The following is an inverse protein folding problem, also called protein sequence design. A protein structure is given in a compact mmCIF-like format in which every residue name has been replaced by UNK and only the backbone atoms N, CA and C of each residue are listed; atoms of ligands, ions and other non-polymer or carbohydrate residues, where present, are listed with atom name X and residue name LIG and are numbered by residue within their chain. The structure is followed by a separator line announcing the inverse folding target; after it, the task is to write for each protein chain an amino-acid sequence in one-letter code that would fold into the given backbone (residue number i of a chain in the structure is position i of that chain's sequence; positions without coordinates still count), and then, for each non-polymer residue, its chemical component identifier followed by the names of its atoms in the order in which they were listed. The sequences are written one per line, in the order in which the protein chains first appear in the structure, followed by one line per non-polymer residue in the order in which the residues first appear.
data_IF_819959653814
#
_entry.id   IF_819959653814
#
_cell.length_a   1.000
_cell.length_b   1.000
_cell.length_c   1.000
_cell.angle_alpha   90.00
_cell.angle_beta   90.00
_cell.angle_gamma   90.00
#
_symmetry.space_group_name_H-M   'P 1'
#
loop_
_entity.id
_entity.type
_entity.pdbx_description
1 polymer ?
#
# COMPACT_ATOMS: atom_id res chain seq x y z
N UNK A 1 -21.78 4.59 -6.17
CA UNK A 1 -21.13 4.70 -7.49
C UNK A 1 -20.72 5.94 -7.79
N UNK A 2 -19.52 6.62 -8.54
CA UNK A 2 -18.87 7.38 -8.96
C UNK A 2 -19.51 8.28 -10.25
N UNK A 3 -20.30 9.22 -10.17
CA UNK A 3 -20.60 9.25 -11.50
C UNK A 3 -19.66 10.51 -11.90
N UNK A 4 -18.85 9.77 -12.75
CA UNK A 4 -17.69 10.51 -13.52
C UNK A 4 -18.07 10.82 -14.46
N UNK A 5 -18.08 12.33 -15.00
CA UNK A 5 -18.21 13.08 -16.57
C UNK A 5 -18.03 12.12 -17.44
N UNK A 6 -18.76 12.23 -18.81
CA UNK A 6 -18.57 11.65 -19.28
C UNK A 6 -16.66 12.10 -20.09
N UNK A 7 -16.30 13.21 -19.68
CA UNK A 7 -14.96 13.62 -19.90
C UNK A 7 -13.74 12.99 -19.38
N UNK A 8 -14.33 12.33 -18.69
CA UNK A 8 -13.26 11.08 -17.89
C UNK A 8 -13.16 9.90 -17.90
N UNK A 9 -13.66 9.57 -19.18
CA UNK A 9 -13.92 8.36 -20.31
C UNK A 9 -12.40 8.34 -21.56
N UNK A 10 -11.77 7.15 -21.47
CA UNK A 10 -10.99 7.12 -22.86
C UNK A 10 -11.55 6.04 -23.28
N UNK A 11 -10.66 6.10 -24.52
CA UNK A 11 -11.33 4.77 -25.77
C UNK A 11 -10.76 3.54 -25.16
N UNK A 12 -11.61 2.46 -25.17
CA UNK A 12 -10.97 1.42 -24.81
C UNK A 12 -9.43 0.57 -25.28
N UNK A 13 -8.69 1.54 -26.47
CA UNK A 13 -8.16 0.96 -27.31
C UNK A 13 -7.10 2.36 -27.24
N UNK A 14 -7.50 3.12 -26.52
CA UNK A 14 -6.16 4.20 -26.04
C UNK A 14 -4.91 3.43 -25.61
N UNK A 15 -3.72 4.24 -26.53
CA UNK A 15 -2.69 3.41 -26.39
C UNK A 15 -2.43 2.22 -26.77
N UNK A 16 -3.34 1.52 -27.73
CA UNK A 16 -3.44 0.20 -28.17
C UNK A 16 -2.32 0.10 -29.07
N UNK A 17 -1.80 0.74 -29.91
CA UNK A 17 -0.72 0.67 -30.90
C UNK A 17 0.13 1.97 -30.32
N UNK A 18 1.07 1.30 -29.67
CA UNK A 18 2.47 2.35 -29.29
C UNK A 18 3.02 3.16 -30.15
N UNK A 19 3.49 2.86 -31.59
CA UNK A 19 3.99 3.28 -32.64
C UNK A 19 2.90 4.76 -32.76
N UNK A 20 1.81 4.67 -32.47
CA UNK A 20 0.49 5.74 -32.73
C UNK A 20 0.22 6.29 -31.77
N UNK A 21 1.02 6.64 -30.55
CA UNK A 21 0.30 6.71 -29.24
C UNK A 21 0.76 8.36 -29.02
N UNK A 22 -0.65 8.84 -27.93
CA UNK A 22 -0.16 10.32 -27.18
C UNK A 22 -0.45 10.34 -25.42
N UNK A 23 0.33 10.42 -24.74
CA UNK A 23 -0.02 10.22 -23.82
C UNK A 23 -1.54 11.04 -23.12
N UNK A 24 -2.05 10.58 -21.99
CA UNK A 24 -3.60 10.39 -21.14
C UNK A 24 -4.09 12.08 -21.23
N UNK A 25 -4.87 13.23 -21.44
CA UNK A 25 -5.23 14.24 -21.63
C UNK A 25 -5.06 14.69 -20.27
N UNK A 26 -4.28 16.42 -20.10
CA UNK A 26 -3.57 16.88 -19.12
C UNK A 26 -4.71 16.75 -18.01
N UNK A 27 -6.27 16.80 -18.13
CA UNK A 27 -7.12 17.36 -16.82
C UNK A 27 -7.13 15.44 -16.02
N UNK A 28 -6.45 14.40 -16.62
CA UNK A 28 -6.52 12.88 -16.17
C UNK A 28 -5.27 13.20 -15.14
N UNK A 29 -4.30 14.02 -14.85
CA UNK A 29 -3.29 14.65 -13.86
C UNK A 29 -3.43 15.46 -13.03
N UNK A 30 -4.40 16.47 -13.46
CA UNK A 30 -4.59 17.75 -12.97
C UNK A 30 -6.15 17.70 -11.93
N UNK A 31 -7.46 17.01 -12.69
CA UNK A 31 -8.35 16.99 -12.12
C UNK A 31 -8.50 16.10 -10.87
N UNK A 32 -9.16 17.09 -9.50
CA UNK A 32 -9.41 16.33 -8.59
C UNK A 32 -10.52 15.20 -8.43
N UNK A 33 -11.58 15.08 -9.45
CA UNK A 33 -12.83 13.95 -9.71
C UNK A 33 -11.94 13.08 -10.50
N UNK A 34 -10.98 12.83 -11.36
CA UNK A 34 -10.06 11.82 -12.05
C UNK A 34 -9.38 11.48 -10.46
N UNK A 35 -8.99 12.07 -10.01
CA UNK A 35 -8.09 11.07 -8.52
C UNK A 35 -9.05 10.75 -7.93
N UNK A 36 -10.13 11.16 -7.45
CA UNK A 36 -11.11 10.51 -6.53
C UNK A 36 -11.89 9.17 -6.93
N UNK A 37 -11.99 9.10 -8.46
CA UNK A 37 -12.09 7.87 -8.85
C UNK A 37 -10.87 6.85 -9.08
N UNK A 38 -9.99 7.01 -9.54
CA UNK A 38 -8.59 6.58 -9.59
C UNK A 38 -8.30 5.58 -7.83
N UNK A 39 -8.52 6.84 -7.07
CA UNK A 39 -8.73 6.57 -5.85
C UNK A 39 -9.42 5.36 -5.66
N UNK A 40 -11.11 5.23 -5.70
CA UNK A 40 -12.12 4.12 -5.27
C UNK A 40 -10.93 3.36 -6.61
N UNK A 41 -11.09 2.68 -8.17
CA UNK A 41 -11.16 1.79 -8.62
C UNK A 41 -9.80 1.35 -8.86
N UNK A 42 -8.94 2.62 -8.75
CA UNK A 42 -7.14 1.90 -8.67
C UNK A 42 -6.91 1.07 -7.32
N UNK A 43 -6.70 2.68 -6.74
CA UNK A 43 -5.70 2.14 -5.75
C UNK A 43 -6.50 0.90 -4.71
N UNK A 44 -8.04 1.59 -3.82
CA UNK A 44 -8.75 0.55 -3.27
C UNK A 44 -8.84 -0.39 -4.03
N UNK A 45 -8.71 -1.02 -5.22
CA UNK A 45 -9.05 -2.28 -5.31
C UNK A 45 -7.85 -3.04 -6.05
N UNK A 46 -6.32 -2.71 -5.78
CA UNK A 46 -5.63 -2.86 -6.68
C UNK A 46 -4.66 -3.60 -5.38
N UNK A 47 -3.91 -4.44 -5.19
CA UNK A 47 -2.43 -4.94 -4.20
C UNK A 47 -1.31 -3.98 -4.57
N UNK A 48 -1.04 -3.26 -3.87
CA UNK A 48 -0.32 -2.18 -3.37
C UNK A 48 1.17 -2.93 -2.35
N UNK A 49 2.00 -2.28 -2.59
CA UNK A 49 3.44 -2.99 -2.40
C UNK A 49 3.51 -2.18 -1.33
N UNK A 50 3.75 -2.51 -0.06
CA UNK A 50 4.39 -1.72 1.24
C UNK A 50 5.44 -1.70 2.22
N UNK A 51 5.94 -2.66 2.01
CA UNK A 51 7.72 -2.80 2.78
C UNK A 51 7.89 -4.18 1.96
N UNK A 52 9.46 -4.08 2.01
CA UNK A 52 10.27 -5.47 2.05
C UNK A 52 9.56 -6.22 2.74
N UNK A 53 9.59 -7.50 3.09
CA UNK A 53 8.98 -8.97 3.91
C UNK A 53 10.34 -8.16 5.06
N UNK A 54 11.96 -7.63 4.92
CA UNK A 54 12.65 -7.90 6.13
C UNK A 54 12.28 -6.79 7.40
N UNK A 55 11.32 -5.60 6.93
CA UNK A 55 10.98 -5.05 8.19
C UNK A 55 9.61 -5.08 9.10
N UNK A 56 9.48 -6.83 8.50
CA UNK A 56 7.98 -7.20 9.45
C UNK A 56 8.54 -8.69 9.69
N UNK A 57 10.13 -9.06 9.77
CA UNK A 57 10.29 -10.50 10.03
C UNK A 57 9.97 -11.10 11.25
N UNK A 58 9.69 -10.46 11.78
CA UNK A 58 9.40 -11.03 13.53
C UNK A 58 8.70 -10.99 14.28
N UNK A 59 8.27 -11.35 14.84
CA UNK A 59 7.12 -11.25 15.84
C UNK A 59 6.88 -10.34 16.29
N UNK A 60 5.60 -9.19 16.48
CA UNK A 60 5.41 -8.29 17.18
C UNK A 60 6.05 -6.90 16.06
N UNK A 61 6.88 -7.45 15.01
CA UNK A 61 7.17 -6.00 14.47
C UNK A 61 5.91 -5.74 13.43
N UNK A 62 6.05 -4.01 13.52
CA UNK A 62 4.85 -3.34 12.90
C UNK A 62 5.24 -2.19 12.34
N UNK A 63 4.80 -1.83 11.56
CA UNK A 63 4.47 -0.86 10.44
C UNK A 63 3.66 0.42 10.22
N UNK A 64 3.63 1.38 9.97
CA UNK A 64 2.68 1.90 9.82
C UNK A 64 2.90 2.49 8.45
N UNK A 65 1.88 3.00 7.07
CA UNK A 65 1.39 3.21 6.05
C UNK A 65 0.46 4.41 5.79
N UNK A 66 0.84 5.41 5.23
CA UNK A 66 -0.55 5.74 4.47
C UNK A 66 -0.78 6.20 2.80
N UNK A 67 -1.89 5.22 2.74
CA UNK A 67 -2.35 5.39 1.25
C UNK A 67 -3.35 5.79 0.84
N UNK A 68 -3.51 6.71 0.21
CA UNK A 68 -4.82 7.51 -0.34
C UNK A 68 -5.50 7.81 0.91
N UNK A 69 -4.82 8.10 1.74
CA UNK A 69 -5.74 8.74 3.35
C UNK A 69 -6.08 8.24 4.22
N UNK A 70 -6.00 6.46 3.68
CA UNK A 70 -6.14 5.84 4.70
C UNK A 70 -4.46 5.82 5.27
N UNK A 71 -4.70 5.17 6.86
CA UNK A 71 -3.45 4.76 7.55
C UNK A 71 -3.83 3.15 7.90
N UNK A 72 -3.04 2.68 7.39
CA UNK A 72 -3.20 1.34 7.75
C UNK A 72 -1.93 0.88 8.45
N UNK A 73 -2.01 -0.20 9.44
CA UNK A 73 -1.00 -0.90 9.93
C UNK A 73 -0.75 -1.77 9.60
N UNK A 74 0.98 -2.64 9.90
CA UNK A 74 0.81 -3.78 9.51
C UNK A 74 1.83 -3.90 10.39
N UNK A 75 1.96 -5.57 11.63
CA UNK A 75 1.74 -5.95 12.31
C UNK A 75 2.08 -8.11 12.14
N UNK A 76 3.24 -8.34 12.68
CA UNK A 76 3.18 -9.58 12.90
C UNK A 76 2.90 -10.39 13.56
N UNK A 77 2.11 -11.02 14.13
CA UNK A 77 1.56 -11.58 15.51
C UNK A 77 2.57 -12.11 15.93
N UNK A 78 2.26 -12.72 17.21
CA UNK A 78 3.13 -13.63 18.46
C UNK A 78 3.06 -15.00 17.40
N UNK A 79 1.98 -15.43 16.75
CA UNK A 79 1.84 -16.24 15.73
C UNK A 79 2.62 -16.28 14.62
N UNK A 80 3.10 -15.68 14.63
CA UNK A 80 4.28 -15.51 13.38
C UNK A 80 3.43 -14.89 12.07
N UNK A 81 1.96 -14.79 12.68
CA UNK A 81 0.94 -13.99 10.65
C UNK A 81 0.86 -13.39 10.77
N UNK A 82 1.36 -12.27 9.67
CA UNK A 82 1.05 -10.93 9.43
C UNK A 82 0.11 -10.54 8.97
N UNK A 83 -0.01 -9.22 9.39
CA UNK A 83 -1.54 -8.96 9.24
C UNK A 83 -1.64 -7.45 9.24
N UNK A 84 -2.57 -6.96 8.41
CA UNK A 84 -2.98 -5.82 8.06
C UNK A 84 -4.73 -4.84 8.58
N UNK A 85 -4.18 -3.63 9.14
CA UNK A 85 -5.70 -3.31 9.87
C UNK A 85 -5.57 -1.96 9.22
N UNK A 86 -6.72 -1.02 9.43
CA UNK A 86 -7.07 -0.03 9.37
C UNK A 86 -6.46 0.89 10.49
N UNK A 87 -5.88 2.11 10.56
CA UNK A 87 -5.02 2.08 12.08
C UNK A 87 -5.83 3.07 12.84
N UNK A 88 -7.02 2.77 13.18
CA UNK A 88 -8.19 3.80 13.57
C UNK A 88 -8.98 2.43 14.52
N UNK A 89 -8.90 3.16 15.90
CA UNK A 89 -9.72 2.41 16.91
C UNK A 89 -11.41 2.40 16.71
N UNK A 90 -12.14 1.16 16.85
CA UNK A 90 -13.70 0.95 16.44
C UNK A 90 -13.98 2.11 17.06
N UNK A 91 -13.88 2.36 18.71
CA UNK A 91 -14.55 3.39 19.80
C UNK A 91 -15.37 4.18 19.37
N UNK A 92 -13.78 5.76 18.89
CA UNK A 92 -13.89 6.89 18.67
C UNK A 92 -13.02 7.51 17.60
N UNK A 93 -12.34 5.93 16.53
CA UNK A 93 -11.54 7.07 15.61
C UNK A 93 -10.27 7.56 15.96
N UNK A 94 -9.57 7.30 17.17
CA UNK A 94 -8.15 7.98 17.75
C UNK A 94 -7.05 6.66 16.43
N UNK A 95 -6.33 7.16 16.26
CA UNK A 95 -5.00 6.25 15.51
C UNK A 95 -4.65 5.35 16.56
N UNK A 96 -3.98 4.33 16.03
CA UNK A 96 -3.85 3.37 17.23
C UNK A 96 -2.27 3.10 17.49
N UNK A 97 -1.20 2.89 16.38
CA UNK A 97 0.09 3.37 16.13
C UNK A 97 0.87 4.12 15.21
N UNK A 98 1.79 4.13 15.42
CA UNK A 98 2.96 4.81 14.95
C UNK A 98 4.01 4.89 14.07
N UNK A 99 4.59 5.11 12.87
CA UNK A 99 5.79 5.11 12.23
C UNK A 99 6.35 3.40 12.37
N UNK A 100 7.29 2.90 13.15
CA UNK A 100 7.65 1.16 12.86
C UNK A 100 8.54 0.98 13.65
N UNK A 101 8.45 -0.14 14.36
CA UNK A 101 8.93 -0.96 15.70
C UNK A 101 8.92 -2.38 16.05
N UNK A 102 8.59 -2.80 17.51
CA UNK A 102 7.89 -3.55 17.91
C UNK A 102 6.74 -3.16 18.74
N UNK A 103 5.35 -3.82 18.72
CA UNK A 103 4.49 -4.13 19.39
C UNK A 103 4.74 -4.46 20.79
N UNK A 104 3.79 -3.81 21.70
CA UNK A 104 3.50 -4.50 22.85
C UNK A 104 2.85 -6.20 22.84
N UNK A 105 2.74 -6.91 23.72
CA UNK A 105 1.84 -7.89 23.68
C UNK A 105 0.34 -7.66 23.02
N UNK A 106 -0.07 -6.49 23.70
CA UNK A 106 -1.61 -5.56 22.95
C UNK A 106 -1.00 -4.78 22.37
N UNK A 107 -2.07 -3.82 21.43
CA UNK A 107 -2.19 -2.34 20.82
C UNK A 107 -3.36 -1.92 21.73
N UNK A 108 -2.61 -0.56 22.75
CA UNK A 108 -3.41 0.01 23.44
C UNK A 108 -3.85 1.15 22.68
N UNK A 109 -4.82 1.35 22.38
CA UNK A 109 -5.38 2.76 22.25
C UNK A 109 -5.09 3.76 22.89
N UNK A 110 -4.72 4.79 22.38
CA UNK A 110 -3.86 6.26 23.32
C UNK A 110 -5.11 6.89 24.02
N UNK A 111 -6.52 6.59 23.23
CA UNK A 111 -7.44 7.63 24.14
C UNK A 111 -8.09 6.76 25.17
N UNK A 112 -8.45 5.64 25.01
CA UNK A 112 -8.96 5.45 26.39
C UNK A 112 -8.91 3.87 26.78
N UNK A 113 -7.69 3.95 26.15
CA UNK A 113 -7.31 2.73 26.83
C UNK A 113 -8.26 1.13 26.03
N UNK A 114 -8.83 0.92 25.20
CA UNK A 114 -9.04 -0.21 24.86
C UNK A 114 -7.84 -1.00 23.94
N UNK A 115 -7.79 -1.73 24.78
CA UNK A 115 -6.48 -2.56 24.14
C UNK A 115 -7.29 -4.08 22.87
N UNK A 116 -6.12 -4.41 22.33
CA UNK A 116 -6.39 -5.33 21.29
C UNK A 116 -5.41 -6.00 20.90
N UNK A 117 -5.63 -7.44 20.66
CA UNK A 117 -4.55 -8.68 20.54
C UNK A 117 -4.11 -8.07 18.75
N UNK A 118 -2.80 -8.67 18.81
CA UNK A 118 -2.20 -8.24 17.61
C UNK A 118 -2.58 -9.18 16.39
N UNK A 119 -3.80 -9.86 16.30
CA UNK A 119 -4.96 -10.75 15.87
C UNK A 119 -5.96 -9.61 15.10
N UNK A 120 -6.04 -8.68 15.74
CA UNK A 120 -7.05 -7.76 15.93
C UNK A 120 -8.38 -7.81 16.89
N UNK A 121 -8.04 -8.63 17.82
CA UNK A 121 -9.13 -8.90 18.32
C UNK A 121 -9.60 -8.02 19.38
N UNK A 122 -10.28 -7.56 20.13
CA UNK A 122 -10.90 -7.07 21.18
C UNK A 122 -10.29 -7.62 22.10
N UNK A 123 -8.92 -7.70 23.23
CA UNK A 123 -8.44 -7.76 24.34
C UNK A 123 -9.47 -7.50 25.51
N UNK A 124 -9.63 -6.28 25.70
CA UNK A 124 -10.37 -5.07 26.64
C UNK A 124 -11.01 -4.04 26.50
N UNK A 125 -11.70 -3.67 26.98
CA UNK A 125 -12.36 -2.78 27.01
C UNK A 125 -12.94 -1.81 28.32
N UNK A 126 -12.44 -0.84 28.85
CA UNK A 126 -12.76 -0.49 30.78
C UNK A 126 -14.31 -0.16 30.42
N UNK A 127 -14.91 -0.58 31.60
CA UNK A 127 -16.14 -0.60 31.44
C UNK A 127 -17.11 -0.94 30.79
N UNK A 128 -16.84 -1.86 29.84
CA UNK A 128 -17.68 -2.57 28.68
C UNK A 128 -19.03 -3.58 29.39
N UNK A 129 -18.57 -4.27 30.63
CA UNK A 129 -19.50 -4.73 31.39
C UNK A 129 -20.99 -3.65 31.66
N UNK A 130 -21.13 -3.01 31.92
CA UNK A 130 -22.01 -1.66 32.60
C UNK A 130 -22.18 -0.88 30.93
N UNK A 131 -22.12 -1.19 29.79
CA UNK A 131 -22.61 -0.78 28.50
C UNK A 131 -23.53 -1.40 28.23
N UNK A 132 -25.07 -1.40 28.20
CA UNK A 132 -25.70 -2.30 27.38
C UNK A 132 -25.87 -2.57 26.26
N UNK A 133 -25.73 -4.31 25.99
CA UNK A 133 -25.63 -4.83 24.92
C UNK A 133 -24.43 -4.47 24.13
N UNK A 134 -23.19 -4.05 25.07
CA UNK A 134 -21.57 -4.30 24.04
C UNK A 134 -21.51 -5.39 23.80
N UNK A 135 -21.03 -5.40 22.61
CA UNK A 135 -20.60 -6.62 21.80
C UNK A 135 -19.10 -6.26 21.41
N UNK A 136 -18.37 -7.62 21.67
CA UNK A 136 -17.10 -7.40 21.91
C UNK A 136 -16.83 -7.84 20.33
N UNK A 137 -17.44 -8.62 19.55
CA UNK A 137 -16.97 -9.06 18.18
C UNK A 137 -17.18 -8.07 17.38
N UNK A 138 -18.22 -7.26 17.76
CA UNK A 138 -18.25 -5.99 16.42
C UNK A 138 -17.47 -4.87 17.06
N UNK A 139 -16.19 -4.78 18.00
CA UNK A 139 -15.75 -3.94 18.10
C UNK A 139 -14.17 -4.29 18.16
N UNK A 140 -13.93 -5.14 17.01
CA UNK A 140 -12.16 -5.68 16.41
C UNK A 140 -11.64 -4.56 15.49
N UNK A 141 -10.44 -4.60 15.50
CA UNK A 141 -10.06 -4.18 14.35
C UNK A 141 -10.84 -4.37 13.22
N UNK A 142 -10.58 -3.59 11.93
CA UNK A 142 -11.25 -3.38 10.51
C UNK A 142 -9.84 -4.23 9.99
N UNK A 143 -9.74 -5.29 9.88
CA UNK A 143 -8.51 -5.84 8.57
C UNK A 143 -8.72 -5.23 7.20
N UNK A 144 -7.46 -5.46 6.60
CA UNK A 144 -7.35 -5.31 5.45
C UNK A 144 -6.27 -5.92 4.74
N UNK A 145 -6.93 -6.65 3.71
CA UNK A 145 -5.80 -8.30 2.87
C UNK A 145 -4.31 -7.89 2.87
N UNK A 146 -3.78 -8.80 2.97
CA UNK A 146 -2.47 -9.17 3.27
C UNK A 146 -1.86 -10.22 2.40
N UNK A 147 -0.71 -10.11 1.30
CA UNK A 147 -0.03 -11.10 0.98
C UNK A 147 1.32 -10.55 1.05
N UNK A 148 2.50 -11.72 1.71
CA UNK A 148 3.35 -11.75 1.50
C UNK A 148 3.86 -12.39 -0.25
N UNK A 149 4.95 -11.51 -0.79
CA UNK A 149 4.86 -11.38 -2.16
C UNK A 149 6.19 -11.57 -3.06
N UNK A 150 6.89 -12.11 -3.57
CA UNK A 150 8.06 -12.12 -4.42
C UNK A 150 9.50 -10.70 -3.30
N UNK A 151 8.94 -11.74 -1.85
CA UNK A 151 10.23 -10.84 -0.99
C UNK A 151 9.44 -9.64 -0.16
N UNK A 152 8.07 -9.00 -0.74
CA UNK A 152 7.57 -7.83 -0.59
C UNK A 152 6.61 -7.87 0.45
N UNK A 153 5.70 -7.18 0.93
CA UNK A 153 4.30 -7.21 1.46
C UNK A 153 3.58 -6.25 0.66
N UNK A 154 2.52 -6.63 0.35
CA UNK A 154 1.70 -6.07 -0.08
C UNK A 154 -0.26 -5.87 0.35
N UNK A 155 -0.62 -4.91 0.54
CA UNK A 155 -2.29 -5.26 1.02
C UNK A 155 -3.07 -4.44 -0.39
N UNK A 156 -4.18 -4.88 0.17
CA UNK A 156 -5.38 -4.68 -0.67
C UNK A 156 -6.54 -4.54 -0.02
N UNK A 157 -7.47 -3.13 -0.33
CA UNK A 157 -8.61 -2.42 0.56
C UNK A 157 -10.21 -3.31 0.34
N UNK A 158 -9.33 -3.81 -1.00
CA UNK A 158 -10.81 -4.77 -1.59
C UNK A 158 -11.03 -6.14 -0.49
N UNK A 159 -11.92 -6.49 0.45
CA UNK A 159 -11.97 -7.94 0.70
C UNK A 159 -12.07 -8.71 0.46
N UNK A 160 -12.46 -8.79 -1.32
CA UNK A 160 -12.64 -9.51 -2.29
C UNK A 160 -11.62 -10.08 -2.86
N UNK A 161 -10.25 -9.35 -2.59
CA UNK A 161 -9.22 -9.44 -3.95
C UNK A 161 -8.51 -10.78 -3.98
N UNK A 162 -8.15 -11.14 -5.28
CA UNK A 162 -7.62 -12.53 -5.37
C UNK A 162 -6.07 -12.35 -4.93
N UNK A 163 -5.61 -13.44 -5.43
CA UNK A 163 -3.76 -13.40 -5.06
C UNK A 163 -3.25 -11.47 -5.70
N UNK A 164 -1.58 -11.61 -5.10
CA UNK A 164 -1.02 -10.66 -5.95
C UNK A 164 -0.52 -11.47 -7.12
N UNK A 165 -0.52 -12.57 -7.24
CA UNK A 165 0.01 -13.11 -8.59
C UNK A 165 -1.00 -13.32 -9.71
N UNK A 166 -2.57 -13.31 -9.41
CA UNK A 166 -3.14 -12.70 -10.22
C UNK A 166 -3.45 -10.91 -10.90
N UNK A 167 -2.64 -10.50 -10.06
CA UNK A 167 -2.56 -9.01 -10.38
C UNK A 167 -1.72 -9.01 -11.16
N UNK A 168 -0.42 -9.77 -10.38
CA UNK A 168 0.82 -9.59 -11.59
C UNK A 168 1.68 -10.61 -11.94
N UNK A 169 0.89 -11.81 -12.77
CA UNK A 169 1.02 -13.12 -13.29
C UNK A 169 2.94 -12.91 -13.76
N UNK A 170 3.88 -13.87 -12.72
CA UNK A 170 5.01 -14.39 -13.16
C UNK A 170 5.67 -13.39 -12.42
N UNK A 171 5.35 -12.25 -11.58
CA UNK A 171 6.32 -11.61 -11.37
C UNK A 171 7.17 -12.20 -9.85
N UNK A 172 7.06 -12.85 -9.27
CA UNK A 172 7.67 -13.60 -8.28
C UNK A 172 9.06 -14.13 -9.41
N UNK A 173 8.72 -15.05 -9.98
CA UNK A 173 9.58 -15.62 -10.82
C UNK A 173 10.55 -14.49 -11.79
N UNK A 174 9.97 -12.88 -12.18
CA UNK A 174 10.77 -12.26 -12.46
C UNK A 174 12.13 -11.35 -11.71
N UNK A 175 11.25 -11.52 -10.29
CA UNK A 175 12.47 -10.74 -9.42
C UNK A 175 13.63 -11.82 -8.56
N UNK A 176 13.65 -13.19 -8.65
CA UNK A 176 14.12 -14.01 -8.03
C UNK A 176 14.94 -14.43 -9.48
N UNK A 177 14.78 -14.25 -10.82
CA UNK A 177 15.64 -14.32 -11.64
C UNK A 177 16.60 -12.92 -11.93
N UNK A 178 15.93 -11.75 -11.78
CA UNK A 178 16.52 -10.56 -11.44
C UNK A 178 17.75 -10.14 -9.83
N UNK A 179 17.09 -10.58 -8.49
CA UNK A 179 17.95 -10.83 -7.72
C UNK A 179 17.39 -11.85 -7.02
N UNK A 180 18.68 -13.28 -6.96
CA UNK A 180 18.21 -14.33 -6.52
C UNK A 180 18.03 -13.85 -4.57
N UNK A 181 18.86 -12.99 -4.39
CA UNK A 181 19.16 -12.94 -2.65
C UNK A 181 17.68 -11.77 -2.22
N UNK A 182 16.72 -11.31 -3.20
CA UNK A 182 15.51 -10.53 -2.53
C UNK A 182 15.27 -11.27 -1.52
N UNK A 183 15.30 -12.23 -0.65
CA UNK A 183 14.62 -12.12 0.32
C UNK A 183 15.43 -12.15 1.85
N UNK A 184 16.79 -11.50 1.54
CA UNK A 184 17.76 -11.55 2.50
C UNK A 184 18.47 -10.31 2.39
N UNK A 185 17.51 -9.33 1.37
CA UNK A 185 17.63 -7.61 1.65
C UNK A 185 17.23 -7.04 3.04
N UNK A 186 17.78 -5.86 3.08
CA UNK A 186 17.09 -5.00 4.39
C UNK A 186 17.47 -3.75 3.73
N UNK A 187 16.22 -3.01 4.26
CA UNK A 187 16.09 -1.47 4.41
C UNK A 187 17.66 -0.80 4.67
N UNK A 188 18.36 -0.28 4.12
CA UNK A 188 20.26 0.58 4.37
C UNK A 188 19.48 2.07 4.57
N UNK A 189 18.82 2.17 3.65
CA UNK A 189 18.05 3.83 3.38
C UNK A 189 16.51 3.83 2.86
N UNK A 190 15.86 5.04 3.44
CA UNK A 190 14.19 5.36 2.90
C UNK A 190 14.62 7.00 2.68
N UNK A 191 14.20 7.21 1.23
CA UNK A 191 13.61 8.61 1.23
C UNK A 191 12.24 9.09 0.75
N UNK A 192 11.96 9.81 1.58
CA UNK A 192 10.47 10.04 1.95
C UNK A 192 10.02 11.58 1.48
N UNK A 193 9.51 11.43 0.18
CA UNK A 193 8.77 13.02 -0.72
C UNK A 193 7.57 12.95 -0.58
N UNK A 194 7.26 14.45 -0.62
CA UNK A 194 5.80 14.72 -0.69
C UNK A 194 6.15 15.00 -2.24
N UNK A 195 5.87 14.78 -3.06
CA UNK A 195 5.90 15.00 -4.45
C UNK A 195 4.60 15.81 -4.76
N UNK A 196 5.05 17.30 -5.39
CA UNK A 196 3.63 17.93 -6.18
C UNK A 196 3.61 17.48 -7.50
N UNK A 197 3.08 16.37 -7.79
CA UNK A 197 2.79 15.77 -8.99
C UNK A 197 2.02 14.72 -8.89
N UNK A 198 1.39 14.50 -10.00
CA UNK A 198 -0.19 13.32 -10.30
C UNK A 198 1.07 11.86 -11.03
N UNK A 199 0.62 11.37 -9.67
CA UNK A 199 1.01 10.08 -9.62
C UNK A 199 1.53 9.11 -10.97
N UNK A 200 0.57 9.34 -11.82
CA UNK A 200 0.84 8.46 -13.14
C UNK A 200 1.95 9.60 -13.33
N UNK A 201 2.33 10.58 -13.48
CA UNK A 201 3.55 11.63 -14.30
C UNK A 201 4.74 10.76 -13.42
N UNK A 202 5.26 10.25 -12.19
CA UNK A 202 5.58 9.76 -11.71
C UNK A 202 6.18 8.44 -12.45
N UNK A 203 4.93 7.39 -12.90
CA UNK A 203 4.86 6.40 -13.55
C UNK A 203 4.92 6.74 -14.73
N UNK A 204 4.97 7.79 -15.39
CA UNK A 204 5.04 7.47 -16.92
C UNK A 204 6.75 8.06 -17.41
N UNK A 205 7.28 9.34 -16.11
CA UNK A 205 8.71 9.30 -15.48
C UNK A 205 9.68 7.96 -16.13
N UNK A 206 9.15 6.75 -15.12
CA UNK A 206 9.96 6.04 -15.27
C UNK A 206 9.98 4.96 -16.25
N UNK A 207 8.80 5.05 -17.31
CA UNK A 207 8.23 3.92 -18.03
C UNK A 207 9.67 3.87 -19.31
N UNK A 208 10.39 4.92 -19.06
CA UNK A 208 11.40 5.61 -20.36
C UNK A 208 12.58 5.96 -19.84
N UNK A 209 13.59 6.07 -20.60
CA UNK A 209 14.81 6.42 -20.25
C UNK A 209 15.25 7.64 -21.66
N UNK A 210 14.05 8.21 -22.17
CA UNK A 210 14.97 9.22 -23.45
C UNK A 210 15.19 10.16 -22.74
N UNK A 211 14.68 10.83 -21.02
CA UNK A 211 15.12 11.63 -20.36
C UNK A 211 16.46 11.89 -19.70
N UNK A 212 16.89 10.17 -20.31
CA UNK A 212 17.96 9.94 -19.21
C UNK A 212 19.19 10.45 -19.00
N UNK A 213 19.95 10.60 -20.50
CA UNK A 213 21.01 11.34 -21.42
C UNK A 213 21.20 12.87 -20.59
N UNK A 214 19.72 13.47 -20.97
CA UNK A 214 20.15 15.01 -20.71
C UNK A 214 19.93 15.23 -18.94
N UNK A 215 19.06 14.49 -18.61
CA UNK A 215 18.48 14.52 -16.94
C UNK A 215 19.30 13.92 -15.96
N UNK A 216 20.06 12.94 -16.06
CA UNK A 216 21.36 12.28 -15.49
C UNK A 216 22.12 12.11 -16.20
N UNK A 217 23.43 12.99 -15.74
CA UNK A 217 24.16 12.58 -16.89
C UNK A 217 25.63 12.01 -15.76
N UNK A 218 25.18 11.43 -14.44
CA UNK A 218 26.09 10.54 -13.63
C UNK A 218 25.54 9.09 -14.07
N UNK A 219 24.37 9.04 -13.93
CA UNK A 219 23.84 7.80 -14.11
C UNK A 219 24.08 7.15 -15.98
N UNK A 220 23.93 8.06 -16.69
CA UNK A 220 24.03 7.85 -17.83
C UNK A 220 25.44 7.25 -18.31
N UNK A 221 26.27 7.46 -17.83
CA UNK A 221 27.80 7.21 -17.76
C UNK A 221 28.01 5.91 -17.50
N UNK A 222 26.80 5.21 -16.27
CA UNK A 222 26.98 4.27 -15.47
C UNK A 222 26.69 3.24 -16.06
N UNK A 223 25.17 3.31 -17.12
CA UNK A 223 24.45 2.30 -17.81
C UNK A 223 24.10 2.40 -19.19
N UNK A 224 24.20 1.62 -20.40
CA UNK A 224 24.33 1.77 -21.40
C UNK A 224 23.17 2.48 -21.89
N UNK A 225 22.82 3.17 -21.31
CA UNK A 225 21.41 4.12 -21.88
C UNK A 225 21.08 4.46 -23.40
N UNK A 226 22.37 3.89 -24.37
CA UNK A 226 21.57 3.73 -25.63
C UNK A 226 20.97 2.52 -26.09
N UNK A 227 20.73 1.42 -25.29
CA UNK A 227 20.46 0.21 -25.73
C UNK A 227 19.38 -0.33 -25.13
N UNK A 228 18.90 0.49 -24.00
CA UNK A 228 17.35 0.39 -23.69
C UNK A 228 16.63 1.22 -24.26
#
# INVERSE_FOLDING_TARGET
MSNLSPDFVLPENFCANPQEAWTIPARFYTDQNAFEHEKENVFAKSWICVAHSSELANANDYVTREIIGESIVLVRGRDKVLRAFYNVCPHRGHQLLSGEGKAKNVITCPYHAWAFKLDGNLAHARNCENVANFDSDKAQLVPVRLEEYAGFVFINMDPNATSVEDQLPGLGAKVLEACPEVHDLKLAARFTTRTPANWKNIVDNYLECYHCGPAHPGFSDSVQVDRY
#
